data_IF_899632700262
#
_entry.id   IF_899632700262
#
_cell.length_a   1.000
_cell.length_b   1.000
_cell.length_c   1.000
_cell.angle_alpha   90.00
_cell.angle_beta   90.00
_cell.angle_gamma   90.00
#
_symmetry.space_group_name_H-M   'P 1'
#
loop_
_entity.id
_entity.type
_entity.pdbx_description
1 polymer ?
#
# COMPACT_ATOMS: atom_id res chain seq x y z
N UNK A 1 -4.70 -15.44 7.40
CA UNK A 1 -5.88 -15.04 7.88
C UNK A 1 -6.52 -14.02 6.43
N UNK A 2 -7.73 -13.52 6.66
CA UNK A 2 -8.10 -12.67 5.53
C UNK A 2 -7.98 -11.02 5.75
N UNK A 3 -6.65 -10.35 5.14
CA UNK A 3 -7.22 -8.81 5.34
C UNK A 3 -8.07 -8.32 5.55
N UNK A 4 -8.03 -7.42 6.48
CA UNK A 4 -9.17 -6.49 6.39
C UNK A 4 -9.00 -4.95 6.00
N UNK A 5 -9.55 -4.68 4.70
CA UNK A 5 -9.30 -3.35 4.37
C UNK A 5 -10.63 -2.33 4.48
N UNK A 6 -10.39 -1.04 4.95
CA UNK A 6 -11.26 -0.41 5.08
C UNK A 6 -11.91 0.55 4.03
N UNK A 7 -12.91 0.29 3.52
CA UNK A 7 -13.71 0.83 2.62
C UNK A 7 -14.07 2.23 2.39
N UNK A 8 -13.40 2.91 1.85
CA UNK A 8 -14.18 4.92 2.06
C UNK A 8 -15.09 5.34 0.92
N UNK A 9 -14.99 4.03 -0.04
CA UNK A 9 -15.77 4.35 -1.15
C UNK A 9 -15.51 3.22 -2.77
N UNK A 10 -16.49 3.24 -3.68
CA UNK A 10 -16.22 2.13 -4.95
C UNK A 10 -14.85 1.66 -5.16
N UNK A 11 -13.82 3.03 -5.14
CA UNK A 11 -12.48 2.77 -5.54
C UNK A 11 -10.84 3.15 -4.99
N UNK A 12 -11.64 3.41 -3.49
CA UNK A 12 -10.78 3.69 -2.73
C UNK A 12 -10.99 3.02 -1.09
N UNK A 13 -9.91 2.65 -0.96
CA UNK A 13 -9.58 1.95 0.68
C UNK A 13 -8.61 1.81 1.33
N UNK A 14 -8.49 1.23 3.02
CA UNK A 14 -6.58 1.97 3.35
C UNK A 14 -6.82 0.14 4.30
N UNK A 15 -5.43 -0.11 4.35
CA UNK A 15 -4.92 -1.26 5.56
C UNK A 15 -4.26 -1.06 6.06
N UNK A 16 -3.78 -1.65 7.16
CA UNK A 16 -2.51 -1.61 7.97
C UNK A 16 -1.29 -2.06 7.08
N UNK A 17 -0.66 -2.31 8.25
CA UNK A 17 0.53 -3.37 7.68
C UNK A 17 -0.08 -4.62 6.63
N UNK A 18 0.48 -4.65 5.60
CA UNK A 18 0.12 -6.05 4.51
C UNK A 18 1.20 -7.25 4.93
N UNK A 19 1.11 -8.06 4.60
CA UNK A 19 2.09 -9.08 4.26
C UNK A 19 2.15 -9.83 2.55
N UNK A 20 3.21 -9.52 2.43
CA UNK A 20 3.27 -10.22 0.53
C UNK A 20 2.47 -11.15 0.40
N UNK A 21 1.98 -12.12 1.52
CA UNK A 21 0.67 -13.26 0.58
C UNK A 21 -0.37 -12.32 0.97
N UNK A 22 -0.92 -11.47 1.26
CA UNK A 22 -2.08 -10.43 1.06
C UNK A 22 -2.16 -10.52 -0.05
N UNK A 23 -1.36 -9.94 -0.94
CA UNK A 23 -1.67 -9.42 -2.56
C UNK A 23 -2.33 -10.26 -3.40
N UNK A 24 -2.29 -11.41 -3.20
CA UNK A 24 -3.51 -12.02 -3.88
C UNK A 24 -4.85 -11.91 -3.74
N UNK A 25 -4.97 -11.75 -2.49
CA UNK A 25 -6.76 -11.42 -1.78
C UNK A 25 -6.75 -9.42 -2.28
N UNK A 26 -6.13 -8.79 -2.50
CA UNK A 26 -6.30 -7.75 -2.65
C UNK A 26 -6.84 -7.51 -4.24
N UNK A 27 -5.87 -8.19 -4.89
CA UNK A 27 -5.90 -8.46 -6.34
C UNK A 27 -7.40 -8.89 -6.83
N UNK A 28 -7.36 -9.89 -5.68
CA UNK A 28 -9.00 -11.01 -5.93
C UNK A 28 -10.10 -10.02 -5.33
N UNK A 29 -9.69 -9.10 -4.56
CA UNK A 29 -10.80 -8.50 -4.14
C UNK A 29 -11.26 -7.02 -5.27
N UNK A 30 -10.08 -7.38 -6.50
CA UNK A 30 -11.08 -6.13 -7.86
C UNK A 30 -10.06 -5.42 -7.74
N UNK A 31 -9.07 -4.66 -6.43
CA UNK A 31 -8.09 -3.63 -6.39
C UNK A 31 -7.04 -3.52 -7.62
N UNK A 32 -6.82 -2.07 -8.64
CA UNK A 32 -5.61 -2.35 -9.22
C UNK A 32 -4.87 -1.56 -9.18
N UNK A 33 -4.31 -1.12 -7.63
CA UNK A 33 -3.15 -0.44 -7.66
C UNK A 33 -2.99 -0.64 -6.02
N UNK A 34 -1.77 -0.36 -5.43
CA UNK A 34 -1.24 -0.73 -3.89
C UNK A 34 -0.32 0.86 -3.91
N UNK A 35 -1.08 1.95 -2.74
CA UNK A 35 -0.01 2.58 -2.59
C UNK A 35 0.49 2.60 -1.12
N UNK A 36 2.12 2.07 -1.11
CA UNK A 36 2.65 2.05 0.34
C UNK A 36 2.81 3.30 0.80
N UNK A 37 2.11 3.81 1.92
CA UNK A 37 2.54 5.37 3.00
C UNK A 37 3.77 4.80 3.77
N UNK A 38 4.13 3.71 3.86
CA UNK A 38 4.52 3.46 5.18
C UNK A 38 6.20 3.38 4.95
N UNK A 39 7.45 4.07 5.42
CA UNK A 39 8.75 3.41 5.18
C UNK A 39 9.31 2.23 5.87
N UNK A 40 9.71 1.67 5.06
CA UNK A 40 11.00 0.51 5.29
C UNK A 40 11.30 0.72 7.25
N UNK A 41 11.16 -0.54 7.78
CA UNK A 41 12.21 -0.54 9.19
C UNK A 41 11.18 0.38 10.29
N UNK A 42 10.12 1.48 9.53
CA UNK A 42 9.17 1.72 10.84
C UNK A 42 9.45 0.94 12.16
N UNK A 43 8.41 -0.23 12.11
CA UNK A 43 8.02 -1.34 13.25
C UNK A 43 9.42 -1.88 13.95
N UNK A 44 10.82 -2.22 12.99
CA UNK A 44 11.80 -3.25 12.91
C UNK A 44 11.65 -3.83 11.85
N UNK A 45 12.72 -5.10 12.34
CA UNK A 45 13.06 -6.02 11.26
C UNK A 45 12.36 -6.96 10.85
N UNK A 46 11.21 -7.33 11.43
CA UNK A 46 9.70 -8.29 11.01
C UNK A 46 8.95 -7.34 10.27
N UNK A 47 9.18 -6.25 9.88
CA UNK A 47 8.19 -5.61 8.51
C UNK A 47 8.53 -5.82 7.49
N UNK A 48 7.48 -6.24 6.68
CA UNK A 48 7.83 -6.55 5.62
C UNK A 48 8.29 -5.53 4.74
N UNK A 49 9.51 -5.57 3.79
CA UNK A 49 9.67 -4.67 2.93
C UNK A 49 9.15 -4.11 2.03
N UNK A 50 9.12 -2.88 1.73
CA UNK A 50 8.44 -2.60 0.78
C UNK A 50 8.55 -3.37 -0.75
N UNK A 51 10.40 -3.77 -1.06
CA UNK A 51 10.70 -4.29 -2.25
C UNK A 51 9.70 -5.54 -2.12
N UNK A 52 9.86 -6.78 -0.87
CA UNK A 52 8.92 -7.94 -1.17
C UNK A 52 6.96 -7.77 -1.65
N UNK A 53 6.94 -6.72 -0.81
CA UNK A 53 5.27 -6.29 -1.72
C UNK A 53 5.06 -5.79 -3.04
N UNK A 54 6.41 -5.24 -2.94
CA UNK A 54 6.23 -4.32 -4.69
C UNK A 54 6.32 -5.83 -5.42
N UNK A 55 7.55 -6.63 -5.45
CA UNK A 55 7.43 -7.70 -6.00
C UNK A 55 6.30 -8.54 -6.49
N UNK A 56 5.15 -9.00 -5.24
CA UNK A 56 4.19 -9.39 -5.36
C UNK A 56 3.14 -8.93 -6.00
N UNK A 57 3.10 -7.47 -5.67
CA UNK A 57 2.20 -6.54 -6.52
C UNK A 57 2.19 -6.76 -7.71
N UNK A 58 3.50 -6.81 -8.51
CA UNK A 58 3.90 -6.88 -9.73
C UNK A 58 3.34 -8.21 -10.10
N UNK A 59 3.74 -8.88 -9.74
CA UNK A 59 3.55 -10.70 -10.25
C UNK A 59 1.46 -11.02 -10.35
N UNK A 60 0.85 -10.41 -9.03
CA UNK A 60 -0.31 -9.68 -9.26
C UNK A 60 -1.14 -9.26 -10.31
N UNK A 61 -0.34 -8.31 -10.91
CA UNK A 61 -0.55 -7.47 -12.07
C UNK A 61 -1.23 -5.88 -11.69
N UNK A 62 -0.91 -5.64 -10.26
CA UNK A 62 -1.52 -4.62 -9.57
C UNK A 62 -0.14 -3.41 -9.88
N UNK A 63 -0.62 -2.22 -9.98
CA UNK A 63 0.27 -1.21 -9.75
C UNK A 63 0.65 -1.00 -8.45
N UNK A 64 2.00 -0.63 -8.20
CA UNK A 64 2.41 -0.18 -7.15
C UNK A 64 3.25 1.08 -7.19
N UNK A 65 2.98 1.51 -5.80
CA UNK A 65 3.24 3.36 -5.91
C UNK A 65 3.92 3.08 -4.03
N UNK A 66 5.50 3.60 -4.07
CA UNK A 66 5.77 3.42 -2.39
C UNK A 66 6.03 5.52 -2.22
N UNK A 67 5.40 5.65 -1.34
CA UNK A 67 5.43 6.87 -1.25
C UNK A 67 5.13 7.08 0.37
N UNK A 68 6.61 6.58 1.23
CA UNK A 68 6.43 6.93 2.16
C UNK A 68 6.44 8.11 2.78
N UNK A 69 5.76 7.81 3.91
CA UNK A 69 5.66 9.30 4.94
C UNK A 69 5.41 8.72 6.55
N UNK A 70 6.18 9.96 7.01
CA UNK A 70 5.88 9.97 8.73
C UNK A 70 5.13 10.98 9.11
N UNK A 71 4.41 10.03 10.04
CA UNK A 71 3.26 10.70 10.52
C UNK A 71 3.98 11.98 11.38
N UNK A 72 3.09 13.38 11.32
CA UNK A 72 3.13 14.31 12.25
C UNK A 72 4.31 15.23 11.12
N UNK A 73 4.85 14.59 10.11
CA UNK A 73 5.59 15.27 8.72
C UNK A 73 5.65 15.24 7.90
N UNK A 74 4.20 15.01 7.20
CA UNK A 74 3.67 14.82 6.15
C UNK A 74 3.86 16.73 5.64
N UNK A 75 4.57 16.01 4.02
CA UNK A 75 4.65 17.60 3.60
C UNK A 75 3.73 18.13 2.26
N UNK A 76 3.65 19.26 1.57
CA UNK A 76 2.51 19.21 0.62
C UNK A 76 2.43 18.66 -0.42
N UNK A 77 4.11 18.12 -0.63
CA UNK A 77 4.22 17.36 -2.24
C UNK A 77 3.78 16.08 -2.14
N UNK A 78 4.05 15.38 -0.80
CA UNK A 78 3.51 13.62 -0.73
C UNK A 78 2.38 14.00 -0.67
N UNK A 79 1.10 15.45 -0.42
CA UNK A 79 -0.39 14.98 -0.23
C UNK A 79 -0.45 14.91 -2.29
N UNK A 80 0.28 16.11 -2.85
CA UNK A 80 0.09 16.53 -3.58
C UNK A 80 0.31 15.36 -4.72
N UNK A 81 1.64 14.56 -4.59
CA UNK A 81 1.74 13.05 -5.05
C UNK A 81 0.75 11.55 -5.04
N UNK A 82 0.27 12.19 -3.54
CA UNK A 82 -0.51 10.64 -3.18
C UNK A 82 -2.32 11.38 -4.41
N UNK A 83 -2.88 12.31 -4.28
CA UNK A 83 -3.51 12.89 -4.95
C UNK A 83 -3.18 12.51 -6.52
N UNK A 84 -2.15 12.13 -7.17
CA UNK A 84 -1.75 12.42 -8.51
C UNK A 84 -1.80 10.72 -9.02
N UNK A 85 -1.29 10.05 -7.46
CA UNK A 85 -1.18 8.23 -7.44
C UNK A 85 -3.00 7.42 -7.37
N UNK A 86 -3.93 8.56 -6.60
CA UNK A 86 -4.90 8.35 -6.46
C UNK A 86 -5.93 8.18 -8.14
N UNK A 87 -6.25 7.64 -9.18
CA UNK A 87 -6.76 7.41 -10.39
C UNK A 87 -8.47 7.16 -10.08
#
# INVERSE_FOLDING_TARGET
MSIHISCHNPNFGTAGQIEPSDVDQIAKQGYKSIINNRPDGEEGPEQPSNASIAAMAKEHGLEYAYLPVVSGAITPEQVVEMARLLK
#
